data_IF_607093499044
#
_entry.id   IF_607093499044
#
_cell.length_a   1.000
_cell.length_b   1.000
_cell.length_c   1.000
_cell.angle_alpha   90.00
_cell.angle_beta   90.00
_cell.angle_gamma   90.00
#
_symmetry.space_group_name_H-M   'P 1'
#
loop_
_entity.id
_entity.type
_entity.pdbx_description
1 polymer ?
#
# COMPACT_ATOMS: atom_id res chain seq x y z
N UNK A 1 -10.85 23.09 -70.95
CA UNK A 1 -11.76 22.63 -69.77
C UNK A 1 -11.09 20.80 -69.72
N UNK A 2 -10.06 20.68 -68.97
CA UNK A 2 -9.79 19.38 -68.91
C UNK A 2 -10.34 18.69 -67.33
N UNK A 3 -11.18 17.43 -68.00
CA UNK A 3 -11.78 16.60 -66.83
C UNK A 3 -10.83 15.48 -66.88
N UNK A 4 -10.10 15.76 -65.66
CA UNK A 4 -9.32 14.94 -65.11
C UNK A 4 -9.69 13.20 -64.58
N UNK A 5 -9.61 12.25 -65.64
CA UNK A 5 -10.21 11.17 -64.88
C UNK A 5 -9.62 10.37 -63.67
N UNK A 6 -10.40 10.23 -62.72
CA UNK A 6 -10.67 9.88 -61.11
C UNK A 6 -9.61 8.18 -61.30
N UNK A 7 -8.12 8.24 -61.10
CA UNK A 7 -7.63 6.68 -60.69
C UNK A 7 -7.77 6.53 -59.96
N UNK A 8 -8.54 5.07 -59.78
CA UNK A 8 -9.32 4.28 -58.86
C UNK A 8 -7.85 3.70 -58.09
N UNK A 9 -8.19 3.78 -56.66
CA UNK A 9 -6.98 3.65 -55.66
C UNK A 9 -6.16 4.66 -55.32
N UNK A 10 -5.98 5.85 -55.59
CA UNK A 10 -5.28 7.00 -54.96
C UNK A 10 -6.03 7.59 -53.71
N UNK A 11 -4.58 7.61 -53.30
CA UNK A 11 -4.99 7.94 -51.81
C UNK A 11 -6.08 9.44 -51.49
N UNK A 12 -6.35 10.12 -52.21
CA UNK A 12 -7.27 11.51 -52.37
C UNK A 12 -8.55 10.96 -52.74
N UNK A 13 -8.86 9.55 -53.32
CA UNK A 13 -9.99 8.80 -53.67
C UNK A 13 -10.67 8.27 -52.69
N UNK A 14 -9.44 7.39 -51.74
CA UNK A 14 -9.93 7.01 -50.33
C UNK A 14 -10.32 7.76 -49.43
N UNK A 15 -9.92 9.09 -49.42
CA UNK A 15 -10.72 9.98 -48.25
C UNK A 15 -11.56 10.86 -48.62
N UNK A 16 -11.66 10.89 -50.19
CA UNK A 16 -13.68 11.06 -50.72
C UNK A 16 -14.63 10.22 -49.93
N UNK A 17 -14.15 9.16 -50.31
CA UNK A 17 -15.33 7.72 -50.55
C UNK A 17 -15.39 7.85 -49.35
N UNK A 18 -14.89 7.73 -48.19
CA UNK A 18 -15.08 8.08 -46.21
C UNK A 18 -15.11 9.23 -46.02
N UNK A 19 -15.82 10.15 -46.74
CA UNK A 19 -16.61 11.40 -46.48
C UNK A 19 -18.00 11.42 -47.17
N UNK A 20 -17.92 10.77 -47.46
CA UNK A 20 -18.99 10.71 -48.48
C UNK A 20 -20.13 9.40 -48.14
N UNK A 21 -19.60 7.83 -47.53
CA UNK A 21 -19.62 7.19 -46.66
C UNK A 21 -20.99 7.34 -45.68
N UNK A 22 -22.31 7.39 -45.83
CA UNK A 22 -23.38 7.58 -44.66
C UNK A 22 -22.57 6.48 -42.92
N UNK A 23 -22.12 5.56 -43.41
CA UNK A 23 -21.77 5.01 -42.22
C UNK A 23 -21.09 5.61 -41.44
N UNK A 24 -19.53 6.17 -42.17
CA UNK A 24 -18.56 7.02 -41.28
C UNK A 24 -19.04 8.33 -40.46
N UNK A 25 -20.22 8.63 -40.95
CA UNK A 25 -20.99 9.31 -40.07
C UNK A 25 -21.39 9.35 -39.05
N UNK A 26 -21.95 8.36 -38.75
CA UNK A 26 -22.38 7.37 -37.46
C UNK A 26 -22.06 6.83 -36.80
N UNK A 27 -20.04 7.03 -37.04
CA UNK A 27 -19.19 6.05 -35.92
C UNK A 27 -18.97 6.46 -34.55
N UNK A 28 -19.88 5.70 -33.71
CA UNK A 28 -19.76 6.00 -32.11
C UNK A 28 -18.04 6.52 -31.89
N UNK A 29 -18.11 7.75 -31.77
CA UNK A 29 -16.94 9.13 -31.39
C UNK A 29 -17.06 8.13 -29.55
N UNK A 30 -15.96 7.15 -29.76
CA UNK A 30 -15.27 6.54 -28.40
C UNK A 30 -15.18 8.10 -27.58
N UNK A 31 -15.75 8.19 -26.61
CA UNK A 31 -15.94 9.10 -26.01
C UNK A 31 -14.49 8.86 -24.91
N UNK A 32 -13.70 10.11 -24.65
CA UNK A 32 -12.60 10.39 -23.85
C UNK A 32 -12.76 9.70 -22.49
N UNK A 33 -12.13 8.28 -21.97
CA UNK A 33 -12.74 7.51 -20.61
C UNK A 33 -12.49 9.00 -19.48
N UNK A 34 -13.28 9.57 -18.70
CA UNK A 34 -12.77 10.24 -18.04
C UNK A 34 -12.13 9.62 -16.62
N UNK A 35 -10.82 8.98 -16.91
CA UNK A 35 -10.83 7.96 -15.17
C UNK A 35 -10.29 8.97 -14.43
N UNK A 36 -9.53 10.01 -14.73
CA UNK A 36 -8.71 10.58 -13.51
C UNK A 36 -9.88 10.98 -12.33
N UNK A 37 -11.22 11.89 -13.05
CA UNK A 37 -11.60 12.47 -11.99
C UNK A 37 -12.56 11.62 -11.12
N UNK A 38 -13.09 10.73 -11.88
CA UNK A 38 -13.96 9.41 -11.15
C UNK A 38 -13.90 8.34 -10.35
N UNK A 39 -12.05 8.22 -10.17
CA UNK A 39 -11.60 7.38 -8.98
C UNK A 39 -10.90 8.15 -8.18
N UNK A 40 -10.75 9.16 -8.35
CA UNK A 40 -10.47 10.47 -7.03
C UNK A 40 -11.91 10.83 -6.04
N UNK A 41 -12.97 10.88 -6.51
CA UNK A 41 -13.84 10.95 -5.89
C UNK A 41 -14.27 9.24 -5.28
N UNK A 42 -13.85 8.59 -5.78
CA UNK A 42 -13.98 6.91 -5.16
C UNK A 42 -13.02 7.18 -4.03
N UNK A 43 -11.83 7.51 -4.19
CA UNK A 43 -10.66 7.34 -2.85
C UNK A 43 -10.96 8.37 -1.50
N UNK A 44 -11.87 9.17 -2.36
CA UNK A 44 -12.07 10.04 -1.39
C UNK A 44 -13.35 9.98 -0.46
N UNK A 45 -14.58 9.29 -1.18
CA UNK A 45 -15.47 8.92 -0.61
C UNK A 45 -15.22 7.61 0.35
N UNK A 46 -14.23 6.90 0.12
CA UNK A 46 -13.97 5.49 1.22
C UNK A 46 -13.15 5.82 2.15
N UNK A 47 -11.75 7.38 1.91
CA UNK A 47 -11.06 7.65 3.16
C UNK A 47 -12.15 8.36 4.00
N UNK A 48 -13.04 9.10 3.53
CA UNK A 48 -14.03 9.90 4.09
C UNK A 48 -15.14 9.14 5.01
N UNK A 49 -15.45 7.72 4.45
CA UNK A 49 -16.74 6.47 5.27
C UNK A 49 -15.84 6.05 6.02
N UNK A 50 -14.25 5.74 5.55
CA UNK A 50 -13.25 4.64 7.08
C UNK A 50 -13.27 5.84 8.02
N UNK A 51 -12.88 7.24 8.28
CA UNK A 51 -12.41 8.62 9.15
C UNK A 51 -14.19 8.69 9.47
N UNK A 52 -15.16 8.61 8.87
CA UNK A 52 -16.42 8.72 9.86
C UNK A 52 -16.78 7.60 10.58
N UNK A 53 -16.63 6.45 10.47
CA UNK A 53 -16.72 5.11 11.13
C UNK A 53 -16.16 5.23 12.42
N UNK A 54 -14.87 5.57 12.26
CA UNK A 54 -13.63 5.69 13.57
C UNK A 54 -14.48 6.44 14.46
N UNK A 55 -14.50 8.23 13.86
CA UNK A 55 -15.11 9.07 14.64
C UNK A 55 -16.75 8.66 15.68
N UNK A 56 -17.46 8.26 14.32
CA UNK A 56 -18.76 8.36 14.86
C UNK A 56 -18.48 6.99 16.29
N UNK A 57 -17.95 5.75 15.70
CA UNK A 57 -18.03 4.94 17.14
C UNK A 57 -17.05 5.25 18.04
N UNK A 58 -15.98 6.04 18.02
CA UNK A 58 -15.78 6.84 19.33
C UNK A 58 -16.42 7.94 19.92
N UNK A 59 -16.96 8.93 19.21
CA UNK A 59 -17.90 9.79 19.39
C UNK A 59 -19.40 9.10 20.06
N UNK A 60 -20.11 7.91 19.54
CA UNK A 60 -21.08 7.24 19.84
C UNK A 60 -20.39 6.38 21.29
N UNK A 61 -19.52 5.52 21.99
CA UNK A 61 -18.82 4.66 22.55
C UNK A 61 -18.87 6.33 23.69
N UNK A 62 -18.41 7.31 23.44
CA UNK A 62 -18.38 8.59 24.33
C UNK A 62 -19.68 9.25 25.01
N UNK A 63 -20.70 8.88 23.69
CA UNK A 63 -21.94 9.46 24.29
C UNK A 63 -22.72 8.45 25.50
N UNK A 64 -22.74 7.12 24.62
CA UNK A 64 -23.25 5.97 25.29
C UNK A 64 -23.13 5.55 26.32
N UNK A 65 -21.72 5.61 26.84
CA UNK A 65 -21.46 5.52 27.92
C UNK A 65 -21.22 5.93 29.42
N UNK A 66 -21.87 5.56 29.88
CA UNK A 66 -21.96 6.37 31.94
C UNK A 66 -20.71 6.09 32.28
N UNK A 67 -20.45 7.47 32.29
CA UNK A 67 -18.56 8.06 32.31
C UNK A 67 -19.24 8.42 34.66
N UNK A 68 -18.39 7.71 34.74
CA UNK A 68 -17.96 8.25 36.42
C UNK A 68 -16.38 8.27 36.50
N UNK A 69 -16.86 10.28 37.00
CA UNK A 69 -15.66 10.58 36.83
C UNK A 69 -15.25 11.64 38.38
N UNK A 70 -15.98 10.86 39.56
CA UNK A 70 -16.00 11.60 40.83
C UNK A 70 -15.00 10.54 41.51
N UNK A 71 -14.35 9.55 40.96
CA UNK A 71 -14.06 8.37 42.39
C UNK A 71 -12.20 8.35 41.59
N UNK A 72 -11.68 8.88 42.84
CA UNK A 72 -10.14 9.24 42.41
C UNK A 72 -9.36 7.54 42.62
N UNK A 73 -10.33 6.28 43.28
CA UNK A 73 -9.57 5.15 42.72
C UNK A 73 -10.32 4.61 41.30
N UNK A 74 -10.88 5.09 40.23
CA UNK A 74 -10.62 4.91 39.30
C UNK A 74 -9.92 5.43 38.48
N UNK A 75 -9.30 6.08 39.32
CA UNK A 75 -7.91 7.01 37.99
C UNK A 75 -7.38 6.27 38.46
N UNK A 76 -6.97 5.45 39.38
CA UNK A 76 -5.29 4.96 39.70
C UNK A 76 -4.87 3.66 38.82
N UNK A 77 -3.80 3.75 38.61
CA UNK A 77 -3.06 2.39 38.12
C UNK A 77 -3.94 0.85 39.23
N UNK A 78 -4.46 0.02 38.35
CA UNK A 78 -4.19 -1.04 38.59
C UNK A 78 -3.14 -1.89 39.60
N UNK A 79 -3.44 -2.19 40.72
CA UNK A 79 -2.03 -2.66 41.44
C UNK A 79 -3.03 -3.98 42.29
N UNK A 80 -2.37 -5.00 42.69
CA UNK A 80 -2.80 -6.28 43.98
C UNK A 80 -3.37 -5.32 45.18
N UNK A 81 -4.06 -4.62 44.98
CA UNK A 81 -5.31 -3.64 46.74
C UNK A 81 -3.92 -2.98 47.13
N UNK A 82 -2.42 -2.44 47.16
CA UNK A 82 -1.81 -2.45 47.58
C UNK A 82 -1.73 -0.97 46.80
N UNK A 83 -1.39 0.30 47.63
CA UNK A 83 -0.77 1.71 47.18
C UNK A 83 0.93 1.31 46.15
N UNK A 84 0.99 2.11 45.08
CA UNK A 84 1.65 1.58 43.45
C UNK A 84 3.28 2.43 44.76
N UNK A 85 4.01 1.57 44.85
CA UNK A 85 5.33 1.76 45.65
C UNK A 85 6.29 1.53 44.66
N UNK A 86 7.83 2.21 44.56
CA UNK A 86 8.41 1.69 43.73
C UNK A 86 8.99 2.81 42.49
N UNK A 87 10.06 2.63 41.84
CA UNK A 87 10.60 2.90 40.69
C UNK A 87 9.65 2.48 39.22
N UNK A 88 9.16 3.82 38.73
CA UNK A 88 8.22 2.65 37.03
C UNK A 88 9.01 2.45 36.38
N UNK A 89 10.31 2.71 36.18
CA UNK A 89 11.33 1.76 35.21
C UNK A 89 11.75 0.53 35.59
N UNK A 90 11.22 -0.53 34.76
CA UNK A 90 11.51 -1.81 34.85
C UNK A 90 13.13 -2.02 33.97
N UNK A 91 13.71 -2.72 34.53
CA UNK A 91 15.16 -3.53 34.13
C UNK A 91 14.63 -4.33 32.65
N UNK A 92 14.92 -3.89 31.52
CA UNK A 92 14.02 -4.48 30.10
C UNK A 92 15.36 -5.28 29.79
N UNK A 93 15.24 -6.43 29.50
CA UNK A 93 16.30 -7.04 28.86
C UNK A 93 16.73 -6.73 27.56
N UNK A 94 18.21 -7.27 27.37
CA UNK A 94 18.66 -6.49 26.19
C UNK A 94 17.98 -6.95 24.58
N UNK A 95 16.99 -8.72 25.26
CA UNK A 95 16.49 -9.34 24.18
C UNK A 95 15.31 -8.51 23.35
N UNK A 96 14.80 -7.20 24.24
CA UNK A 96 13.62 -6.55 22.96
C UNK A 96 14.52 -6.18 22.51
N UNK A 97 15.77 -5.88 22.55
CA UNK A 97 16.51 -4.71 21.05
C UNK A 97 16.97 -5.16 20.29
N UNK A 98 17.56 -6.97 20.51
CA UNK A 98 17.72 -7.64 19.49
C UNK A 98 16.73 -7.76 18.40
N UNK A 99 15.42 -8.32 19.20
CA UNK A 99 14.16 -8.36 18.21
C UNK A 99 14.09 -7.08 17.16
N UNK A 100 13.86 -6.22 17.81
CA UNK A 100 13.58 -4.74 17.63
C UNK A 100 14.40 -4.67 16.07
N UNK A 101 15.71 -5.13 16.51
CA UNK A 101 16.97 -4.52 14.99
C UNK A 101 16.67 -5.71 14.21
N UNK A 102 16.60 -6.88 14.62
CA UNK A 102 16.08 -7.93 13.56
C UNK A 102 14.61 -7.47 13.06
N UNK A 103 13.77 -7.25 13.60
CA UNK A 103 12.33 -6.69 12.50
C UNK A 103 12.97 -5.60 11.55
N UNK A 104 13.65 -4.74 11.81
CA UNK A 104 14.23 -3.71 10.98
C UNK A 104 15.05 -4.36 9.97
N UNK A 105 16.05 -5.08 10.52
CA UNK A 105 16.63 -5.95 8.88
C UNK A 105 15.83 -6.30 8.30
N UNK A 106 14.77 -7.30 8.54
CA UNK A 106 14.10 -8.02 7.63
C UNK A 106 13.10 -7.19 7.25
N UNK A 107 12.46 -6.14 7.57
CA UNK A 107 11.29 -4.91 6.84
C UNK A 107 12.57 -4.37 5.51
N UNK A 108 13.67 -3.94 6.18
CA UNK A 108 14.33 -3.35 4.72
C UNK A 108 14.39 -4.72 3.83
N UNK A 109 14.60 -5.57 4.50
CA UNK A 109 14.73 -7.10 3.05
C UNK A 109 13.78 -7.05 2.16
N UNK A 110 12.57 -6.64 2.96
CA UNK A 110 10.96 -7.13 1.87
C UNK A 110 10.72 -5.63 1.41
N UNK A 111 11.28 -4.33 1.55
CA UNK A 111 11.57 -3.42 0.98
C UNK A 111 12.22 -3.83 -0.57
N UNK A 112 13.73 -4.28 -0.81
CA UNK A 112 13.93 -4.78 -0.99
C UNK A 112 13.96 -5.34 -2.64
N UNK A 113 12.92 -6.31 -2.12
CA UNK A 113 12.27 -7.60 -2.65
C UNK A 113 11.08 -7.11 -3.51
N UNK A 114 10.35 -6.18 -3.06
CA UNK A 114 9.41 -5.40 -3.41
C UNK A 114 9.75 -4.51 -4.91
N UNK A 115 11.00 -3.59 -4.40
CA UNK A 115 11.79 -2.26 -5.26
C UNK A 115 11.66 -3.36 -6.58
N UNK A 116 12.76 -4.42 -6.32
CA UNK A 116 12.79 -5.51 -7.53
C UNK A 116 11.64 -6.16 -8.22
N UNK A 117 10.70 -6.93 -7.60
CA UNK A 117 9.33 -6.74 -8.48
C UNK A 117 9.02 -6.23 -9.04
N UNK A 118 9.12 -4.46 -8.62
CA UNK A 118 8.66 -3.32 -9.15
C UNK A 118 9.68 -3.48 -10.58
N UNK A 119 10.46 -3.27 -10.42
CA UNK A 119 11.48 -3.74 -11.58
C UNK A 119 11.77 -4.48 -12.56
N UNK A 120 10.58 -5.72 -12.34
CA UNK A 120 11.41 -7.19 -12.68
C UNK A 120 11.44 -7.44 -14.12
N UNK A 121 10.62 -6.45 -14.74
CA UNK A 121 10.15 -6.84 -16.36
C UNK A 121 11.58 -6.42 -17.06
N UNK A 122 12.28 -5.59 -16.61
CA UNK A 122 13.56 -5.45 -17.37
C UNK A 122 14.73 -6.04 -17.17
N UNK A 123 14.71 -6.61 -15.80
CA UNK A 123 16.05 -7.84 -15.26
C UNK A 123 15.70 -9.33 -15.30
N UNK A 124 14.69 -9.71 -15.92
CA UNK A 124 14.25 -11.06 -16.28
C UNK A 124 15.24 -12.69 -15.60
N UNK A 125 16.14 -12.78 -16.06
CA UNK A 125 17.06 -13.99 -15.69
C UNK A 125 18.22 -12.92 -14.73
N UNK A 126 18.74 -11.68 -14.88
CA UNK A 126 20.09 -11.69 -14.41
C UNK A 126 19.54 -10.90 -12.97
N UNK A 127 18.14 -10.42 -12.87
CA UNK A 127 17.66 -9.34 -11.56
C UNK A 127 17.41 -11.19 -10.69
N UNK A 128 16.58 -11.82 -11.30
CA UNK A 128 15.98 -13.66 -10.26
C UNK A 128 17.31 -14.09 -9.46
N UNK A 129 18.54 -14.44 -10.49
CA UNK A 129 19.78 -14.70 -9.82
C UNK A 129 20.64 -13.87 -8.46
N UNK A 130 20.35 -12.39 -8.85
CA UNK A 130 20.89 -11.10 -8.23
C UNK A 130 20.25 -11.24 -6.84
N UNK A 131 18.88 -11.75 -7.07
CA UNK A 131 17.57 -11.49 -6.09
C UNK A 131 17.71 -12.96 -5.39
N UNK A 132 18.07 -13.82 -6.11
CA UNK A 132 18.37 -14.87 -5.01
C UNK A 132 19.32 -15.30 -3.83
N UNK A 133 20.52 -14.63 -4.76
CA UNK A 133 21.77 -14.80 -3.81
C UNK A 133 21.67 -13.22 -2.65
N UNK A 134 21.00 -12.38 -3.07
CA UNK A 134 20.68 -11.23 -1.86
C UNK A 134 19.75 -12.01 -0.79
N UNK A 135 18.36 -12.70 -1.38
CA UNK A 135 17.99 -13.17 -0.25
C UNK A 135 18.58 -14.64 0.65
N UNK A 136 19.80 -15.24 0.40
CA UNK A 136 20.60 -15.94 0.82
C UNK A 136 21.72 -15.52 1.57
N UNK A 137 21.88 -14.24 1.11
CA UNK A 137 22.83 -13.69 2.24
C UNK A 137 22.37 -13.08 3.34
N UNK A 138 21.06 -12.72 3.31
CA UNK A 138 20.07 -12.61 4.45
C UNK A 138 19.62 -13.58 5.56
N UNK A 139 19.18 -14.53 4.64
CA UNK A 139 18.74 -15.79 5.61
C UNK A 139 19.77 -16.81 6.11
N UNK A 140 20.83 -16.15 5.59
CA UNK A 140 22.24 -17.01 6.39
C UNK A 140 22.75 -16.29 7.49
N UNK A 141 22.56 -14.94 7.43
CA UNK A 141 22.75 -13.96 8.49
C UNK A 141 21.84 -14.16 9.67
N UNK A 142 20.10 -14.48 9.19
CA UNK A 142 19.26 -14.55 9.97
C UNK A 142 19.35 -16.11 10.93
N UNK A 143 19.90 -16.87 10.24
CA UNK A 143 20.21 -18.46 10.74
C UNK A 143 21.20 -18.46 11.45
N UNK A 144 22.61 -17.60 11.26
CA UNK A 144 23.54 -17.07 12.09
C UNK A 144 23.07 -16.84 13.63
N UNK A 145 22.27 -15.85 13.40
CA UNK A 145 21.31 -15.07 14.60
C UNK A 145 20.98 -16.11 15.61
N UNK A 146 19.87 -17.21 15.04
CA UNK A 146 19.26 -18.25 15.27
C UNK A 146 20.18 -19.21 16.15
N UNK A 147 21.43 -19.59 15.59
CA UNK A 147 22.01 -20.34 16.21
C UNK A 147 23.23 -20.21 17.43
N UNK A 148 23.00 -18.66 17.30
CA UNK A 148 23.76 -17.69 18.37
C UNK A 148 22.44 -17.88 19.66
N UNK A 149 21.55 -17.88 19.75
CA UNK A 149 20.27 -17.74 20.25
C UNK A 149 19.87 -16.14 20.69
N UNK A 150 19.99 -15.44 19.69
CA UNK A 150 19.28 -13.97 19.49
C UNK A 150 17.93 -13.70 20.09
N UNK A 151 17.41 -15.48 19.64
CA UNK A 151 15.75 -15.96 19.65
C UNK A 151 15.68 -16.80 20.67
N UNK A 152 16.32 -16.46 21.68
CA UNK A 152 16.19 -17.53 22.75
C UNK A 152 15.78 -16.50 24.01
N UNK A 153 14.47 -16.65 24.62
CA UNK A 153 13.78 -15.97 25.72
C UNK A 153 13.87 -16.76 27.34
N UNK A 154 14.71 -15.99 27.88
CA UNK A 154 15.07 -15.99 29.05
C UNK A 154 14.73 -14.99 30.47
#
# INVERSE_FOLDING_TARGET
>A
MAVRERHPGSPLARRSDRILDPAARNEPRVAPREFGLTGIWYVIGFAFAGVSFVFLTIGAAWLVSHRNRGDVHKGLPYESGIDTYGDTHGRFGLSFYIYALLFVAFDIEVIFIYLWAIAFDSLLLGGLVSMLIFVAILLLGLAYAWRKGAMTWR
#
